data_IF_425849273964
#
_entry.id   IF_425849273964
#
_cell.length_a   1.000
_cell.length_b   1.000
_cell.length_c   1.000
_cell.angle_alpha   90.00
_cell.angle_beta   90.00
_cell.angle_gamma   90.00
#
_symmetry.space_group_name_H-M   'P 1'
#
loop_
_entity.id
_entity.type
_entity.pdbx_description
1 polymer ?
#
# COMPACT_ATOMS: atom_id res chain seq x y z
N UNK A 1 -32.18 50.71 -19.37
CA UNK A 1 -31.30 50.71 -20.73
C UNK A 1 -30.04 50.42 -19.36
N UNK A 2 -29.07 49.40 -20.36
CA UNK A 2 -27.88 49.27 -19.90
C UNK A 2 -26.18 50.18 -19.43
N UNK A 3 -25.89 49.58 -18.43
CA UNK A 3 -24.57 49.78 -18.06
C UNK A 3 -23.60 49.60 -16.95
N UNK A 4 -23.49 48.06 -16.90
CA UNK A 4 -22.06 47.92 -16.61
C UNK A 4 -21.31 48.66 -15.36
N UNK A 5 -21.23 48.46 -13.92
CA UNK A 5 -20.07 48.98 -13.37
C UNK A 5 -18.85 48.40 -13.63
N UNK A 6 -17.89 48.58 -14.33
CA UNK A 6 -16.56 47.65 -14.54
C UNK A 6 -16.11 48.20 -13.14
N UNK A 7 -15.86 47.14 -12.69
CA UNK A 7 -14.87 46.80 -11.49
C UNK A 7 -13.62 46.36 -11.92
N UNK A 8 -12.50 47.87 -11.31
CA UNK A 8 -11.14 47.35 -11.97
C UNK A 8 -10.41 46.84 -10.92
N UNK A 9 -10.71 45.29 -10.74
CA UNK A 9 -9.83 44.61 -9.46
C UNK A 9 -8.36 45.20 -9.88
N UNK A 10 -7.93 45.97 -9.50
CA UNK A 10 -6.68 46.20 -8.85
C UNK A 10 -6.10 45.25 -7.93
N UNK A 11 -6.01 43.94 -7.61
CA UNK A 11 -5.18 43.17 -6.90
C UNK A 11 -3.70 43.26 -7.44
N UNK A 12 -3.08 43.80 -7.36
CA UNK A 12 -1.76 43.14 -7.13
C UNK A 12 -1.25 42.43 -6.16
N UNK A 13 -0.71 40.52 -6.24
CA UNK A 13 -0.51 40.15 -4.97
C UNK A 13 1.32 40.20 -5.71
N UNK A 14 1.75 40.41 -4.66
CA UNK A 14 3.48 40.75 -4.56
C UNK A 14 3.55 39.12 -4.18
N UNK A 15 4.18 37.79 -4.59
CA UNK A 15 5.17 36.83 -3.84
C UNK A 15 6.38 36.72 -4.29
N UNK A 16 7.31 36.38 -3.51
CA UNK A 16 8.69 36.48 -3.62
C UNK A 16 9.12 35.09 -4.19
N UNK A 17 10.22 35.05 -4.66
CA UNK A 17 11.27 33.93 -5.55
C UNK A 17 11.49 32.97 -4.47
N UNK A 18 10.87 32.58 -3.54
CA UNK A 18 11.71 30.85 -3.44
C UNK A 18 10.68 29.99 -3.19
N UNK A 19 10.21 29.28 -4.09
CA UNK A 19 9.44 28.12 -4.28
C UNK A 19 8.37 28.14 -5.30
N UNK A 20 8.50 27.28 -6.22
CA UNK A 20 8.60 26.54 -6.93
C UNK A 20 6.44 27.15 -7.61
N UNK A 21 6.29 27.62 -8.75
CA UNK A 21 5.15 28.18 -9.51
C UNK A 21 4.02 27.06 -9.84
N UNK A 22 3.05 27.20 -9.74
CA UNK A 22 1.91 26.75 -10.52
C UNK A 22 1.55 27.64 -11.70
N UNK A 23 1.18 27.58 -13.03
CA UNK A 23 0.93 28.01 -13.97
C UNK A 23 0.09 27.50 -14.74
N UNK A 24 -1.81 28.20 -14.39
CA UNK A 24 -2.81 27.86 -14.68
C UNK A 24 -3.23 29.06 -15.41
N UNK A 25 -3.45 28.67 -16.80
CA UNK A 25 -4.34 29.79 -17.56
C UNK A 25 -5.54 29.11 -17.92
N UNK A 26 -6.75 30.41 -17.87
CA UNK A 26 -7.52 30.14 -17.94
C UNK A 26 -8.39 29.95 -19.76
N UNK A 27 -9.04 28.88 -20.45
CA UNK A 27 -9.64 29.97 -21.59
C UNK A 27 -11.11 28.90 -21.68
N UNK A 28 -12.13 29.59 -22.03
CA UNK A 28 -14.00 28.81 -21.79
C UNK A 28 -13.99 28.15 -22.62
N UNK A 29 -13.51 26.78 -22.85
CA UNK A 29 -13.39 25.44 -24.00
C UNK A 29 -13.03 24.62 -23.46
N UNK A 30 -13.22 23.61 -23.16
CA UNK A 30 -12.20 22.37 -22.41
C UNK A 30 -11.39 21.41 -23.40
N UNK A 31 -10.17 21.59 -23.29
CA UNK A 31 -9.51 20.25 -22.86
C UNK A 31 -8.65 20.24 -22.04
N UNK A 32 -8.46 19.35 -20.88
CA UNK A 32 -7.28 19.21 -20.23
C UNK A 32 -5.70 18.82 -20.66
N UNK A 33 -5.20 19.75 -20.93
CA UNK A 33 -3.80 19.01 -21.43
C UNK A 33 -3.13 19.95 -19.85
N UNK A 34 -3.46 19.07 -19.11
CA UNK A 34 -1.67 19.38 -17.96
C UNK A 34 -0.79 18.44 -18.42
N UNK A 35 0.57 19.27 -18.49
CA UNK A 35 1.46 18.52 -19.08
C UNK A 35 1.59 18.26 -17.86
N UNK A 36 1.66 17.06 -17.18
CA UNK A 36 2.14 16.15 -16.16
C UNK A 36 3.54 15.67 -16.82
N UNK A 37 4.59 16.85 -16.21
CA UNK A 37 5.60 16.51 -15.60
C UNK A 37 5.39 16.10 -13.55
N UNK A 38 4.36 15.36 -13.91
CA UNK A 38 4.77 13.93 -12.78
C UNK A 38 6.51 13.95 -12.18
N UNK A 39 6.71 15.28 -11.78
CA UNK A 39 8.62 14.87 -10.80
C UNK A 39 8.19 13.57 -10.17
N UNK A 40 8.12 12.66 -10.25
CA UNK A 40 8.51 11.87 -9.37
C UNK A 40 9.98 12.23 -9.24
N UNK A 41 9.37 12.43 -7.68
CA UNK A 41 10.82 12.68 -6.62
C UNK A 41 12.18 12.01 -6.94
N UNK A 42 12.30 11.75 -8.34
CA UNK A 42 13.46 11.00 -8.17
C UNK A 42 13.89 10.67 -6.49
N UNK A 43 14.41 9.67 -6.07
CA UNK A 43 15.34 9.53 -4.84
C UNK A 43 16.42 9.80 -5.90
N UNK A 44 17.09 11.04 -5.10
CA UNK A 44 18.62 11.29 -5.26
C UNK A 44 19.64 10.43 -5.01
N UNK A 45 19.30 9.55 -5.19
CA UNK A 45 20.15 8.02 -4.96
C UNK A 45 20.55 7.37 -6.22
N UNK A 46 21.48 6.67 -5.82
CA UNK A 46 22.16 6.32 -7.56
C UNK A 46 21.64 4.98 -7.54
N UNK A 47 21.67 4.13 -8.81
CA UNK A 47 20.87 2.90 -9.03
C UNK A 47 21.55 2.09 -7.83
N UNK A 48 22.78 1.55 -8.17
CA UNK A 48 23.58 0.88 -7.04
C UNK A 48 22.81 0.72 -5.31
N UNK A 49 22.87 2.51 -4.77
CA UNK A 49 22.30 2.17 -3.48
C UNK A 49 21.03 3.15 -3.20
N UNK A 50 19.48 2.35 -4.29
CA UNK A 50 18.45 3.10 -3.93
C UNK A 50 17.27 3.98 -3.31
N UNK A 51 17.95 3.10 -1.70
CA UNK A 51 17.20 3.36 -0.68
C UNK A 51 17.48 4.51 0.19
N UNK A 52 17.08 6.05 0.56
CA UNK A 52 17.27 7.44 0.82
C UNK A 52 17.24 6.90 2.82
N UNK A 53 18.64 7.46 3.46
CA UNK A 53 17.94 7.26 4.95
C UNK A 53 17.36 8.56 5.19
N UNK A 54 16.05 8.28 5.98
CA UNK A 54 14.81 9.65 6.37
C UNK A 54 15.43 10.72 6.70
N UNK A 55 16.90 10.83 7.93
CA UNK A 55 17.33 12.10 8.15
C UNK A 55 18.70 12.75 7.42
N UNK A 56 18.90 11.99 6.45
CA UNK A 56 20.49 12.23 6.22
C UNK A 56 20.19 11.83 4.58
N UNK A 57 21.27 12.45 3.86
CA UNK A 57 21.09 12.14 2.20
C UNK A 57 22.22 11.12 2.16
N UNK A 58 22.38 10.40 3.17
CA UNK A 58 23.07 8.92 2.61
C UNK A 58 21.53 8.00 1.80
N UNK A 59 22.18 7.57 1.31
CA UNK A 59 21.66 6.15 0.48
C UNK A 59 22.39 4.79 0.86
N UNK A 60 21.29 3.51 0.69
CA UNK A 60 22.20 2.38 1.04
C UNK A 60 21.35 1.53 -0.18
N UNK A 61 21.80 0.10 -0.36
CA UNK A 61 21.45 -0.55 -1.18
C UNK A 61 20.48 -1.57 -0.58
N UNK A 62 19.31 -2.31 -1.34
CA UNK A 62 18.09 -3.15 -0.61
C UNK A 62 18.47 -4.00 -0.18
N UNK A 63 19.64 -4.51 -0.32
CA UNK A 63 20.36 -5.85 0.51
C UNK A 63 20.37 -5.44 1.70
N UNK A 64 20.60 -3.63 2.55
CA UNK A 64 21.10 -3.79 3.75
C UNK A 64 19.54 -2.91 3.88
N UNK A 65 18.70 -2.76 3.49
CA UNK A 65 17.01 -3.13 4.14
C UNK A 65 16.63 -4.22 5.21
N UNK A 66 16.53 -4.18 6.32
CA UNK A 66 16.44 -5.42 7.49
C UNK A 66 17.34 -6.18 7.13
N UNK A 67 17.98 -6.15 7.48
CA UNK A 67 19.95 -6.95 7.33
C UNK A 67 20.09 -7.61 8.98
N UNK A 68 19.81 -6.36 9.98
CA UNK A 68 19.79 -6.41 11.26
C UNK A 68 21.35 -5.46 11.78
N UNK A 69 21.94 -5.19 10.69
CA UNK A 69 22.73 -4.24 10.75
C UNK A 69 21.95 -2.65 10.64
N UNK A 70 22.78 -1.80 11.73
CA UNK A 70 22.02 -0.38 11.23
C UNK A 70 23.34 0.76 10.39
N UNK A 71 22.67 0.47 8.99
CA UNK A 71 23.47 1.40 8.29
C UNK A 71 22.55 2.44 8.16
N UNK A 72 21.24 2.75 8.29
CA UNK A 72 21.14 4.09 8.28
C UNK A 72 21.40 4.53 10.10
N UNK A 73 21.82 6.43 10.16
CA UNK A 73 21.79 6.77 11.55
C UNK A 73 21.17 6.95 12.27
N UNK A 74 19.48 6.15 11.79
CA UNK A 74 18.60 6.47 12.39
C UNK A 74 18.08 5.13 12.99
N UNK A 75 19.07 4.34 12.29
CA UNK A 75 18.44 2.67 12.19
C UNK A 75 16.95 2.53 11.56
N UNK A 76 16.35 3.42 10.84
CA UNK A 76 15.73 3.58 9.92
C UNK A 76 15.52 2.45 8.70
N UNK A 77 16.32 1.97 8.46
CA UNK A 77 16.50 0.86 7.10
C UNK A 77 16.07 -0.62 8.05
N UNK A 78 16.05 -0.56 9.53
CA UNK A 78 15.59 -1.78 10.37
C UNK A 78 14.11 -1.25 11.35
N UNK A 79 13.85 0.21 10.54
CA UNK A 79 12.51 0.21 11.15
C UNK A 79 11.06 -0.76 10.63
N UNK A 80 9.96 -0.89 11.44
CA UNK A 80 9.15 -2.11 11.37
C UNK A 80 8.33 -2.00 10.15
N UNK A 81 8.20 -0.39 10.08
CA UNK A 81 7.65 -0.23 8.64
C UNK A 81 7.97 -0.51 7.33
N UNK A 82 9.37 -0.43 7.63
CA UNK A 82 10.43 0.00 6.28
C UNK A 82 10.24 -1.93 6.18
N UNK A 83 10.63 -2.68 7.26
CA UNK A 83 10.49 -4.20 6.85
C UNK A 83 9.37 -4.72 6.32
N UNK A 84 8.20 -4.35 6.78
CA UNK A 84 7.56 -5.16 6.48
C UNK A 84 7.13 -4.38 4.72
N UNK A 85 7.27 -3.34 4.45
CA UNK A 85 7.15 -2.84 3.05
C UNK A 85 8.68 -3.53 2.11
N UNK A 86 10.18 -3.80 2.51
CA UNK A 86 10.56 -4.35 2.03
C UNK A 86 10.53 -5.88 1.53
N UNK A 87 9.81 -6.70 2.55
CA UNK A 87 9.36 -8.14 2.42
C UNK A 87 8.14 -8.49 2.22
N UNK A 88 7.19 -7.75 1.56
CA UNK A 88 5.92 -7.64 0.73
C UNK A 88 5.95 -7.13 -0.12
N UNK A 89 4.96 -8.52 -0.81
CA UNK A 89 4.34 -8.03 -2.17
C UNK A 89 4.16 -6.53 -2.84
N UNK A 90 4.26 -6.32 -3.65
CA UNK A 90 3.67 -4.28 -3.98
C UNK A 90 1.74 -4.82 -4.26
N UNK A 91 1.40 -3.49 -3.56
CA UNK A 91 -0.01 -3.78 -3.07
C UNK A 91 -1.13 -4.18 -4.67
N UNK A 92 -0.26 -3.35 -5.88
CA UNK A 92 -0.90 -4.25 -6.93
C UNK A 92 -0.85 -5.44 -7.42
N UNK A 93 0.15 -6.10 -7.35
CA UNK A 93 0.50 -7.73 -7.59
C UNK A 93 -0.54 -8.30 -6.10
N UNK A 94 -0.51 -7.75 -4.91
CA UNK A 94 -1.49 -8.09 -4.06
C UNK A 94 -2.90 -7.80 -4.51
N UNK A 95 -3.11 -7.12 -5.34
CA UNK A 95 -4.82 -6.82 -5.55
C UNK A 95 -5.56 -7.60 -6.63
N UNK A 96 -4.00 -8.26 -7.53
CA UNK A 96 -4.34 -9.76 -8.96
C UNK A 96 -4.59 -10.56 -7.67
N UNK A 97 -3.76 -10.98 -6.69
CA UNK A 97 -3.99 -12.50 -5.74
C UNK A 97 -5.59 -12.08 -5.38
N UNK A 98 -6.08 -10.87 -4.67
CA UNK A 98 -7.33 -10.87 -4.16
C UNK A 98 -7.93 -11.04 -5.03
N UNK A 99 -8.26 -10.47 -5.95
CA UNK A 99 -9.15 -10.44 -7.25
C UNK A 99 -9.08 -11.57 -7.98
N UNK A 100 -8.06 -12.91 -7.97
CA UNK A 100 -8.18 -14.08 -8.89
C UNK A 100 -8.82 -15.17 -7.51
N UNK A 101 -8.53 -14.60 -6.00
CA UNK A 101 -9.01 -16.16 -4.89
C UNK A 101 -10.38 -15.49 -4.92
N UNK A 102 -10.88 -14.12 -4.64
CA UNK A 102 -12.25 -13.73 -4.67
C UNK A 102 -12.82 -14.50 -4.05
N UNK A 103 -13.71 -15.59 -5.71
CA UNK A 103 -14.62 -16.75 -4.82
C UNK A 103 -14.43 -17.40 -3.82
N UNK A 104 -13.03 -17.59 -2.87
CA UNK A 104 -13.32 -18.14 -1.82
C UNK A 104 -12.73 -17.30 -0.70
N UNK A 105 -12.03 -16.43 -0.54
CA UNK A 105 -11.33 -15.61 -0.23
C UNK A 105 -12.31 -14.53 0.61
N UNK A 106 -13.12 -14.00 -0.55
CA UNK A 106 -14.17 -13.32 0.39
C UNK A 106 -15.08 -13.37 0.90
N UNK A 107 -15.75 -14.63 0.49
CA UNK A 107 -17.17 -15.24 1.05
C UNK A 107 -16.80 -15.71 2.82
N UNK A 108 -15.56 -15.85 2.76
CA UNK A 108 -14.73 -17.09 4.01
C UNK A 108 -14.36 -15.76 5.03
N UNK A 109 -13.87 -14.75 4.67
CA UNK A 109 -13.18 -13.83 5.62
C UNK A 109 -13.79 -12.24 5.25
N UNK A 110 -14.11 -11.91 4.28
CA UNK A 110 -14.27 -10.40 3.78
C UNK A 110 -16.01 -10.11 3.45
N UNK A 111 -16.53 -11.25 3.43
CA UNK A 111 -17.77 -11.00 2.92
C UNK A 111 -18.57 -9.56 4.06
N UNK A 112 -18.20 -8.91 4.98
CA UNK A 112 -18.86 -7.86 5.74
C UNK A 112 -18.61 -6.71 4.86
N UNK A 113 -17.80 -6.68 4.52
CA UNK A 113 -16.78 -5.25 3.93
C UNK A 113 -16.90 -5.02 2.12
N UNK A 114 -16.42 -6.14 1.76
CA UNK A 114 -16.68 -6.36 0.30
C UNK A 114 -18.01 -5.74 -0.42
N UNK A 115 -18.23 -4.91 -1.14
CA UNK A 115 -19.47 -4.24 -1.66
C UNK A 115 -18.56 -3.52 -3.11
N UNK A 116 -17.42 -3.54 -3.76
CA UNK A 116 -16.72 -2.74 -4.70
C UNK A 116 -15.48 -3.40 -4.87
N UNK A 117 -14.88 -2.64 -6.25
CA UNK A 117 -13.70 -2.75 -6.30
C UNK A 117 -12.31 -2.10 -5.53
N UNK A 118 -12.88 -1.32 -5.39
CA UNK A 118 -12.44 -0.12 -4.27
C UNK A 118 -11.93 -1.19 -2.66
N UNK A 119 -13.08 -1.97 -1.98
CA UNK A 119 -12.71 -2.48 -1.06
C UNK A 119 -11.52 -3.69 -1.29
N UNK A 120 -11.33 -4.43 -2.33
CA UNK A 120 -10.40 -5.11 -2.79
C UNK A 120 -9.19 -4.25 -2.70
N UNK A 121 -9.26 -3.38 -3.26
CA UNK A 121 -8.00 -2.11 -2.86
C UNK A 121 -7.41 -2.59 -1.58
N UNK A 122 -8.32 -1.98 -0.97
CA UNK A 122 -8.42 -1.34 0.63
C UNK A 122 -7.64 -3.07 0.98
N UNK A 123 -8.36 -4.19 0.90
CA UNK A 123 -7.90 -5.31 1.56
C UNK A 123 -6.40 -6.11 1.45
N UNK A 124 -6.16 -5.60 -0.33
CA UNK A 124 -4.41 -5.42 -0.98
C UNK A 124 -3.65 -4.88 -0.51
N UNK A 125 -3.70 -3.67 0.08
CA UNK A 125 -2.87 -2.44 0.68
C UNK A 125 -3.21 -3.22 1.78
N UNK A 126 -3.78 -3.24 2.75
CA UNK A 126 -4.10 -3.27 3.98
C UNK A 126 -3.23 -4.86 4.21
N UNK A 127 -3.43 -5.50 3.57
CA UNK A 127 -2.39 -7.28 3.46
C UNK A 127 -1.00 -6.84 3.29
N UNK A 128 -1.00 -5.68 2.50
CA UNK A 128 0.62 -5.37 2.14
C UNK A 128 1.61 -4.54 2.76
N UNK A 129 0.71 -3.91 3.89
CA UNK A 129 0.91 -2.90 5.07
C UNK A 129 1.36 -3.07 6.43
N UNK A 130 0.18 -3.73 6.50
CA UNK A 130 -0.45 -4.08 7.86
C UNK A 130 0.96 -4.91 8.88
N UNK A 131 1.50 -4.37 10.17
CA UNK A 131 2.41 -5.18 10.83
C UNK A 131 2.06 -6.60 11.76
N UNK A 132 0.63 -6.53 11.68
CA UNK A 132 0.12 -7.95 12.41
C UNK A 132 -1.12 -7.81 12.26
N UNK A 133 -2.04 -9.15 12.60
CA UNK A 133 -3.40 -9.07 12.04
C UNK A 133 -4.56 -8.17 13.20
N UNK A 134 -3.94 -8.02 14.28
CA UNK A 134 -4.65 -6.60 14.77
C UNK A 134 -4.36 -5.30 13.92
N UNK A 135 -3.71 -4.68 13.90
CA UNK A 135 -3.40 -3.37 13.30
C UNK A 135 -4.29 -3.89 11.85
N UNK A 136 -4.22 -5.22 10.76
CA UNK A 136 -4.93 -5.59 9.74
C UNK A 136 -6.30 -5.48 9.94
N UNK A 137 -6.85 -6.05 11.02
CA UNK A 137 -8.23 -5.77 11.76
C UNK A 137 -8.84 -4.49 12.01
N UNK A 138 -8.17 -3.69 12.65
CA UNK A 138 -8.29 -2.45 12.67
C UNK A 138 -8.47 -1.50 11.11
N UNK A 139 -7.63 -1.51 10.31
CA UNK A 139 -7.22 -0.98 9.41
C UNK A 139 -8.40 -1.23 8.84
N UNK A 140 -9.43 -2.10 8.58
CA UNK A 140 -10.39 -2.69 7.87
C UNK A 140 -11.65 -2.28 8.30
N UNK A 141 -11.59 -2.59 9.59
CA UNK A 141 -12.81 -2.41 10.36
C UNK A 141 -13.56 -4.02 10.34
N UNK A 142 -12.82 -4.79 10.33
CA UNK A 142 -13.15 -6.18 10.21
C UNK A 142 -13.90 -6.93 11.52
N UNK A 143 -14.71 -7.52 11.44
CA UNK A 143 -15.17 -8.64 12.71
C UNK A 143 -14.24 -9.25 13.67
N UNK A 144 -14.44 -9.00 14.44
CA UNK A 144 -13.48 -10.11 15.54
C UNK A 144 -13.68 -11.70 14.91
N UNK A 145 -14.67 -12.28 14.62
CA UNK A 145 -14.77 -13.45 13.84
C UNK A 145 -14.11 -13.44 12.86
N UNK A 146 -14.43 -12.72 11.70
CA UNK A 146 -13.64 -12.68 10.22
C UNK A 146 -12.09 -12.92 10.90
N UNK A 147 -11.91 -11.69 11.41
CA UNK A 147 -10.57 -11.76 11.46
C UNK A 147 -9.78 -13.05 12.32
N UNK A 148 -10.46 -13.70 12.70
CA UNK A 148 -9.95 -14.64 13.56
C UNK A 148 -10.33 -16.10 12.19
N UNK A 149 -11.14 -16.25 11.69
CA UNK A 149 -11.20 -16.75 10.77
C UNK A 149 -9.66 -16.68 9.75
N UNK A 150 -9.45 -15.69 9.08
CA UNK A 150 -8.14 -15.22 8.70
C UNK A 150 -7.34 -15.39 9.24
N UNK A 151 -6.87 -15.57 10.44
CA UNK A 151 -6.01 -15.83 10.98
C UNK A 151 -5.88 -17.43 11.15
N UNK A 152 -6.77 -18.17 11.47
CA UNK A 152 -7.11 -19.49 11.65
C UNK A 152 -6.60 -20.73 10.09
N UNK A 153 -6.97 -19.58 8.82
CA UNK A 153 -6.49 -19.85 7.72
C UNK A 153 -4.90 -19.77 7.53
N UNK A 154 -4.47 -18.68 8.41
CA UNK A 154 -2.50 -18.48 8.00
C UNK A 154 -2.06 -19.41 9.74
N UNK A 155 -2.96 -19.57 10.02
CA UNK A 155 -2.18 -21.06 11.40
C UNK A 155 -2.71 -22.05 10.14
N UNK A 156 -3.29 -22.53 9.22
CA UNK A 156 -3.37 -23.62 8.86
C UNK A 156 -2.45 -24.11 7.73
N UNK A 157 -2.33 -22.72 7.13
CA UNK A 157 -0.53 -22.42 6.18
C UNK A 157 0.66 -22.82 6.69
N UNK A 158 0.52 -22.02 8.19
CA UNK A 158 1.94 -22.76 9.09
C UNK A 158 1.91 -23.87 9.21
N UNK A 159 1.00 -25.06 9.60
CA UNK A 159 0.86 -26.31 10.20
C UNK A 159 0.85 -27.33 8.79
N UNK A 160 0.56 -26.81 7.44
CA UNK A 160 0.09 -27.38 6.28
C UNK A 160 -0.60 -28.02 6.67
N UNK A 161 -1.78 -27.55 7.65
CA UNK A 161 -3.32 -28.08 7.45
C UNK A 161 -4.19 -27.99 6.46
N UNK A 162 -4.26 -28.41 4.91
CA UNK A 162 -5.33 -28.10 3.98
C UNK A 162 -6.54 -28.50 4.24
N UNK A 163 -6.85 -29.37 5.10
CA UNK A 163 -8.08 -29.85 5.46
C UNK A 163 -8.91 -28.41 5.61
N UNK A 164 -8.51 -27.45 6.96
CA UNK A 164 -8.66 -26.29 7.59
C UNK A 164 -8.94 -25.29 5.79
N UNK A 165 -7.69 -25.29 5.59
CA UNK A 165 -8.53 -24.42 4.15
C UNK A 165 -9.44 -24.56 3.28
N UNK A 166 -9.92 -25.73 3.24
CA UNK A 166 -11.13 -26.33 2.42
C UNK A 166 -11.87 -25.94 3.23
N UNK A 167 -12.32 -26.60 4.48
CA UNK A 167 -13.23 -26.44 5.33
C UNK A 167 -13.92 -24.58 4.89
N UNK A 168 -12.51 -23.82 4.58
CA UNK A 168 -12.92 -22.06 4.27
C UNK A 168 -13.45 -21.95 3.21
N UNK A 169 -13.57 -23.31 2.29
CA UNK A 169 -13.72 -23.11 0.43
C UNK A 169 -12.51 -22.90 -0.47
N UNK A 170 -11.23 -22.88 0.04
CA UNK A 170 -10.26 -23.43 -1.11
C UNK A 170 -10.41 -24.34 -1.91
N UNK A 171 -10.13 -24.21 -3.35
CA UNK A 171 -10.02 -25.57 -3.94
C UNK A 171 -8.69 -25.50 -3.81
N UNK A 172 -8.45 -27.52 -4.02
CA UNK A 172 -7.24 -28.00 -4.14
C UNK A 172 -5.98 -27.35 -5.27
N UNK A 173 -6.65 -26.52 -6.33
CA UNK A 173 -6.05 -26.07 -7.64
C UNK A 173 -5.29 -24.37 -6.80
N UNK A 174 -5.78 -24.33 -6.07
CA UNK A 174 -5.15 -22.77 -5.53
C UNK A 174 -4.19 -22.91 -4.57
N UNK A 175 -4.19 -24.14 -3.93
CA UNK A 175 -3.35 -24.49 -3.04
C UNK A 175 -1.85 -24.09 -2.99
N UNK A 176 -1.14 -24.17 -4.44
CA UNK A 176 0.05 -23.77 -4.27
C UNK A 176 0.30 -22.51 -4.02
N UNK A 177 -0.28 -21.17 -4.80
CA UNK A 177 -0.37 -20.02 -4.61
C UNK A 177 -0.78 -19.27 -3.62
N UNK A 178 -2.44 -19.60 -3.26
CA UNK A 178 -2.51 -19.24 -1.69
C UNK A 178 -1.36 -19.69 -0.90
N UNK A 179 -0.91 -21.16 -0.38
CA UNK A 179 0.40 -21.24 0.31
C UNK A 179 1.38 -20.23 0.15
N UNK A 180 1.96 -20.12 -0.97
CA UNK A 180 2.92 -18.94 -0.91
C UNK A 180 2.66 -17.25 -0.96
N UNK A 181 1.67 -16.95 -1.00
CA UNK A 181 1.23 -15.79 -0.48
C UNK A 181 1.30 -15.27 0.88
N UNK A 182 0.09 -16.32 1.35
CA UNK A 182 -0.02 -16.40 2.78
C UNK A 182 1.11 -17.01 3.69
N UNK A 183 2.15 -17.32 3.10
CA UNK A 183 3.24 -18.20 3.75
C UNK A 183 4.51 -16.77 4.18
N UNK A 184 4.43 -15.98 2.47
CA UNK A 184 4.95 -14.75 2.81
C UNK A 184 4.47 -13.38 3.92
N UNK A 185 2.65 -13.31 3.93
CA UNK A 185 2.21 -12.76 4.66
C UNK A 185 2.80 -13.03 6.41
N UNK A 186 2.96 -14.52 6.74
CA UNK A 186 3.10 -15.20 8.01
C UNK A 186 4.52 -14.84 8.12
N UNK A 187 5.74 -14.85 7.43
CA UNK A 187 7.48 -14.61 7.65
C UNK A 187 7.62 -12.97 7.51
N UNK A 188 6.50 -12.10 6.86
CA UNK A 188 6.74 -11.26 7.33
C UNK A 188 5.83 -10.31 8.25
N UNK A 189 5.34 -11.24 9.26
CA UNK A 189 5.37 -10.75 10.59
C UNK A 189 3.95 -10.67 11.03
N UNK A 190 3.03 -10.91 9.63
CA UNK A 190 1.56 -10.39 9.91
C UNK A 190 0.94 -11.30 11.05
N UNK A 191 1.44 -12.69 11.09
CA UNK A 191 0.64 -13.70 12.11
C UNK A 191 1.99 -14.03 13.37
N UNK A 192 1.52 -13.32 14.85
CA UNK A 192 2.32 -13.23 15.63
C UNK A 192 2.97 -14.72 16.04
N UNK A 193 4.14 -15.19 16.47
CA UNK A 193 4.62 -16.46 16.94
C UNK A 193 4.35 -16.85 18.37
#
# INVERSE_FOLDING_TARGET
MWASLQFTSLFSIYLSARGKEVVCSYTEKSCYTCIWFVSVEFNNCPEDEPFPCKSTNKCISLKHVCDGNYDCPERWDEDQEVCIAYQRVPAEDMLNFVEQQARWLIPAFFKSIVKSRDDLQKIASALSTSANIDVFQSKLHLSRQSARDFESALYAVRSNDMGTLEEFGMKPESWSEVKSVFKNLIDSGLLQQ
#
